data_IF_209575402499
#
_entry.id   IF_209575402499
#
_cell.length_a   1.000
_cell.length_b   1.000
_cell.length_c   1.000
_cell.angle_alpha   90.00
_cell.angle_beta   90.00
_cell.angle_gamma   90.00
#
_symmetry.space_group_name_H-M   'P 1'
#
loop_
_entity.id
_entity.type
_entity.pdbx_description
1 polymer ?
#
# COMPACT_ATOMS: atom_id res chain seq x y z
N UNK A 1 -6.52 -6.13 14.82
CA UNK A 1 -6.29 -4.64 15.66
C UNK A 1 -6.97 -3.71 14.65
N UNK A 2 -8.15 -3.50 14.78
CA UNK A 2 -8.72 -3.30 13.54
C UNK A 2 -7.89 -1.78 12.63
N UNK A 3 -8.54 -1.39 11.26
CA UNK A 3 -7.93 -0.55 10.87
C UNK A 3 -7.70 0.99 11.22
N UNK A 4 -8.88 1.29 11.78
CA UNK A 4 -9.29 2.20 12.82
C UNK A 4 -8.10 2.91 14.11
N UNK A 5 -7.47 1.62 14.07
CA UNK A 5 -6.35 2.02 15.13
C UNK A 5 -5.17 2.07 14.07
N UNK A 6 -5.06 1.35 13.43
CA UNK A 6 -3.48 1.21 11.86
C UNK A 6 -4.08 3.08 11.60
N UNK A 7 -5.34 3.68 11.40
CA UNK A 7 -5.09 4.77 10.71
C UNK A 7 -4.45 5.87 11.67
N UNK A 8 -4.96 5.72 13.24
CA UNK A 8 -4.51 6.48 14.20
C UNK A 8 -3.50 6.43 14.63
N UNK A 9 -2.51 5.96 14.24
CA UNK A 9 -1.14 4.95 14.09
C UNK A 9 -0.54 6.11 13.69
N UNK A 10 -0.86 6.30 11.60
CA UNK A 10 -0.62 6.54 11.20
C UNK A 10 -0.13 8.20 11.04
N UNK A 11 -1.77 8.87 11.59
CA UNK A 11 -1.96 10.38 11.85
C UNK A 11 -0.78 10.71 12.78
N UNK A 12 -0.80 9.57 13.96
CA UNK A 12 0.43 10.01 15.15
C UNK A 12 1.64 10.20 14.60
N UNK A 13 1.97 9.43 13.85
CA UNK A 13 3.30 9.27 13.06
C UNK A 13 3.36 10.56 11.79
N UNK A 14 2.80 10.79 11.17
CA UNK A 14 2.25 12.25 10.59
C UNK A 14 2.53 13.33 11.38
N UNK A 15 2.13 13.62 12.48
CA UNK A 15 2.23 14.62 13.58
C UNK A 15 3.29 14.64 13.69
N UNK A 16 4.57 14.07 13.73
CA UNK A 16 5.83 14.45 14.51
C UNK A 16 7.35 14.57 13.15
N UNK A 17 6.55 14.64 11.95
CA UNK A 17 7.18 15.02 11.04
C UNK A 17 6.86 16.96 10.81
N UNK A 18 7.66 17.43 11.47
CA UNK A 18 7.67 19.07 11.95
C UNK A 18 8.71 19.76 11.34
N UNK A 19 8.33 20.40 9.60
CA UNK A 19 8.99 20.89 8.97
C UNK A 19 7.98 21.48 7.81
N UNK A 20 8.01 22.60 7.36
CA UNK A 20 7.09 22.97 6.07
C UNK A 20 7.27 22.18 4.86
N UNK A 21 8.38 21.88 4.73
CA UNK A 21 8.90 21.58 3.21
C UNK A 21 8.40 19.76 3.76
N UNK A 22 8.92 19.12 4.89
CA UNK A 22 8.39 17.80 4.70
C UNK A 22 7.14 16.83 4.94
N UNK A 23 6.47 18.29 5.65
CA UNK A 23 4.79 18.68 5.19
C UNK A 23 4.39 18.76 3.99
N UNK A 24 4.77 19.50 3.29
CA UNK A 24 4.30 19.39 1.92
C UNK A 24 4.45 17.91 1.15
N UNK A 25 5.90 17.93 1.08
CA UNK A 25 6.68 16.84 0.26
C UNK A 25 6.16 15.55 0.92
N UNK A 26 5.46 15.21 2.11
CA UNK A 26 5.13 13.62 2.60
C UNK A 26 3.79 13.56 3.38
N UNK A 27 4.00 14.70 4.44
CA UNK A 27 2.33 14.84 5.56
C UNK A 27 1.12 15.17 4.48
N UNK A 28 1.13 15.98 3.51
CA UNK A 28 0.30 15.98 2.63
C UNK A 28 -0.47 15.18 1.47
N UNK A 29 0.68 14.80 1.01
CA UNK A 29 0.14 13.86 -0.10
C UNK A 29 -0.54 12.23 0.84
N UNK A 30 0.47 11.76 1.74
CA UNK A 30 -0.01 10.59 2.97
C UNK A 30 -1.57 11.21 2.83
N UNK A 31 -1.74 12.16 3.98
CA UNK A 31 -2.73 12.48 4.12
C UNK A 31 -4.13 12.30 3.35
N UNK A 32 -4.08 12.95 2.14
CA UNK A 32 -5.20 13.23 0.76
C UNK A 32 -4.86 11.41 0.25
N UNK A 33 -4.03 10.56 0.64
CA UNK A 33 -4.27 9.24 0.17
C UNK A 33 -4.72 8.65 1.24
N UNK A 34 -4.50 8.69 2.91
CA UNK A 34 -5.52 8.42 3.84
C UNK A 34 -7.11 8.54 3.58
N UNK A 35 -7.22 10.23 3.06
CA UNK A 35 -8.70 10.42 2.95
C UNK A 35 -9.72 9.61 1.55
N UNK A 36 -8.43 9.31 0.49
CA UNK A 36 -8.79 8.70 -0.37
C UNK A 36 -9.08 7.27 -0.22
N UNK A 37 -8.37 6.57 0.48
CA UNK A 37 -8.62 4.91 0.90
C UNK A 37 -9.62 5.43 2.12
N UNK A 38 -9.68 6.20 3.21
CA UNK A 38 -10.60 5.73 4.41
C UNK A 38 -11.78 5.40 3.95
N UNK A 39 -12.64 6.47 3.21
CA UNK A 39 -14.09 6.86 2.45
C UNK A 39 -14.28 5.32 1.66
N UNK A 40 -13.78 4.83 0.91
CA UNK A 40 -14.44 3.59 0.07
C UNK A 40 -14.19 2.19 1.14
N UNK A 41 -12.85 2.28 2.04
CA UNK A 41 -12.84 1.32 3.52
C UNK A 41 -13.80 1.43 4.12
N UNK A 42 -14.43 2.20 5.09
CA UNK A 42 -15.82 2.49 5.25
C UNK A 42 -16.86 2.37 4.90
N UNK A 43 -17.18 2.51 3.33
CA UNK A 43 -18.39 2.54 2.52
C UNK A 43 -18.41 0.58 2.57
N UNK A 44 -17.52 0.11 1.96
CA UNK A 44 -17.20 -1.11 2.19
C UNK A 44 -17.69 -2.08 3.14
N UNK A 45 -17.70 -1.51 4.20
CA UNK A 45 -17.17 -2.35 5.73
C UNK A 45 -15.74 -3.35 5.54
N UNK A 46 -14.72 -2.58 4.98
CA UNK A 46 -13.77 -3.31 5.16
C UNK A 46 -12.88 -3.81 6.77
N UNK A 47 -13.25 -5.92 6.23
CA UNK A 47 -12.66 -6.08 7.24
C UNK A 47 -11.13 -5.98 7.32
N UNK A 48 -10.70 -6.40 8.49
CA UNK A 48 -8.91 -6.86 8.71
C UNK A 48 -8.48 -8.21 8.18
N UNK A 49 -9.69 -8.92 7.36
CA UNK A 49 -9.42 -10.20 6.11
C UNK A 49 -8.70 -9.54 5.53
N UNK A 50 -9.52 -8.71 4.59
CA UNK A 50 -10.02 -7.78 3.22
C UNK A 50 -8.34 -6.75 3.11
N UNK A 51 -8.16 -6.28 4.40
CA UNK A 51 -6.79 -5.64 4.60
C UNK A 51 -5.56 -6.25 4.72
N UNK A 52 -5.44 -7.31 4.74
CA UNK A 52 -4.26 -8.01 4.81
C UNK A 52 -4.34 -9.14 3.28
N UNK A 53 -5.70 -9.75 2.85
CA UNK A 53 -5.68 -9.97 1.89
C UNK A 53 -4.64 -8.82 0.54
N UNK A 54 -5.30 -7.83 0.60
CA UNK A 54 -4.80 -6.28 0.00
C UNK A 54 -2.84 -6.22 0.17
N UNK A 55 -2.68 -6.33 1.60
CA UNK A 55 -1.46 -6.04 1.73
C UNK A 55 -0.61 -6.75 1.02
N UNK A 56 -1.03 -8.51 1.05
CA UNK A 56 0.01 -9.76 0.54
C UNK A 56 -0.28 -9.02 -0.36
N UNK A 57 -1.34 -9.14 -1.57
CA UNK A 57 -1.18 -9.17 -2.81
C UNK A 57 -0.56 -7.74 -3.25
N UNK A 58 -0.34 -7.18 -2.64
CA UNK A 58 0.64 -5.87 -2.63
C UNK A 58 1.77 -5.87 -2.88
N UNK A 59 2.48 -7.19 -1.90
CA UNK A 59 3.79 -7.61 -1.39
C UNK A 59 4.32 -8.45 -2.36
N UNK A 60 2.92 -9.59 -2.81
CA UNK A 60 3.41 -10.56 -3.85
C UNK A 60 2.84 -10.15 -5.31
N UNK A 61 3.77 -8.66 -5.35
CA UNK A 61 4.01 -8.22 -7.06
C UNK A 61 5.00 -9.36 -8.49
N UNK A 62 4.44 -10.08 -9.08
CA UNK A 62 5.44 -10.60 -9.38
C UNK A 62 5.86 -9.91 -10.69
N UNK A 63 5.66 -8.98 -11.45
CA UNK A 63 6.60 -7.81 -11.95
C UNK A 63 7.54 -6.77 -11.21
N UNK A 64 7.79 -6.90 -9.95
CA UNK A 64 8.74 -6.70 -9.21
C UNK A 64 9.55 -6.47 -10.09
N UNK A 65 11.13 -5.76 -9.86
CA UNK A 65 12.36 -5.52 -10.54
C UNK A 65 12.99 -6.82 -9.91
N UNK A 66 14.29 -7.02 -10.67
CA UNK A 66 15.03 -8.02 -9.54
C UNK A 66 15.10 -9.42 -9.39
N UNK A 67 13.64 -9.45 -9.78
CA UNK A 67 12.80 -11.30 -9.90
C UNK A 67 13.76 -12.31 -11.47
N UNK A 68 13.80 -13.10 -10.72
CA UNK A 68 14.38 -14.47 -12.22
C UNK A 68 12.65 -14.53 -12.67
N UNK A 69 13.04 -15.60 -13.92
CA UNK A 69 11.35 -16.01 -14.12
C UNK A 69 10.63 -16.81 -13.21
N UNK A 70 11.56 -18.13 -12.44
CA UNK A 70 11.24 -18.59 -11.80
C UNK A 70 11.27 -18.12 -10.40
N UNK A 71 11.35 -16.58 -10.27
CA UNK A 71 11.21 -16.12 -8.92
C UNK A 71 9.48 -15.55 -9.00
N UNK A 72 9.54 -15.04 -10.25
CA UNK A 72 8.00 -14.20 -10.93
C UNK A 72 7.17 -15.30 -10.87
N UNK A 73 6.98 -16.43 -11.27
CA UNK A 73 6.23 -17.56 -11.41
C UNK A 73 6.15 -18.08 -9.52
N UNK A 74 6.87 -18.10 -8.75
CA UNK A 74 6.66 -18.59 -7.29
C UNK A 74 6.12 -17.40 -6.26
N UNK A 75 6.86 -16.15 -6.84
CA UNK A 75 5.65 -14.64 -6.64
C UNK A 75 4.18 -14.60 -6.55
N UNK A 76 3.68 -14.93 -7.93
CA UNK A 76 2.49 -14.94 -8.96
C UNK A 76 1.65 -16.52 -8.29
N UNK A 77 2.20 -17.85 -8.11
CA UNK A 77 1.19 -18.53 -7.22
C UNK A 77 1.14 -18.14 -5.86
N UNK A 78 2.18 -17.60 -4.96
CA UNK A 78 1.72 -16.87 -3.98
C UNK A 78 0.72 -15.69 -3.81
N UNK A 79 0.53 -14.92 -5.02
CA UNK A 79 -0.38 -14.26 -5.00
C UNK A 79 -1.85 -15.06 -5.53
N UNK A 80 -1.35 -15.76 -5.97
CA UNK A 80 -3.02 -16.87 -6.49
C UNK A 80 -3.65 -17.55 -5.52
N UNK A 81 -2.87 -18.43 -3.98
CA UNK A 81 -3.05 -18.07 -2.95
C UNK A 81 -3.74 -17.54 -2.02
N UNK A 82 -3.30 -16.28 -1.75
CA UNK A 82 -3.96 -15.52 -0.96
C UNK A 82 -5.24 -14.89 -1.42
N UNK A 83 -5.30 -14.85 -2.82
CA UNK A 83 -6.99 -14.91 -3.43
C UNK A 83 -7.70 -16.61 -3.17
N UNK A 84 -7.30 -17.51 -3.08
CA UNK A 84 -8.42 -18.85 -3.08
C UNK A 84 -8.60 -18.82 -1.43
N UNK A 85 -7.46 -18.83 -0.58
CA UNK A 85 -7.48 -18.69 0.77
C UNK A 85 -8.55 -17.48 1.27
N UNK A 86 -8.43 -16.54 0.22
CA UNK A 86 -9.44 -15.52 0.98
C UNK A 86 -10.84 -15.62 0.45
N UNK A 87 -11.25 -16.16 -0.88
CA UNK A 87 -12.34 -16.67 -0.99
C UNK A 87 -12.99 -17.74 -0.51
N UNK A 88 -11.71 -18.69 -0.45
CA UNK A 88 -12.32 -20.15 0.85
C UNK A 88 -12.98 -19.54 2.21
N UNK A 89 -12.10 -18.65 2.80
CA UNK A 89 -12.27 -18.22 4.34
C UNK A 89 -13.37 -17.53 3.87
N UNK A 90 -14.08 -16.81 3.14
CA UNK A 90 -15.37 -16.18 2.78
C UNK A 90 -16.13 -17.34 2.64
N UNK A 91 -16.32 -17.87 1.81
CA UNK A 91 -17.20 -19.18 1.46
C UNK A 91 -17.70 -20.25 2.95
N UNK A 92 -16.39 -20.52 3.61
CA UNK A 92 -16.18 -21.17 4.92
C UNK A 92 -17.00 -20.35 6.10
N UNK A 93 -17.09 -18.69 6.02
CA UNK A 93 -17.93 -18.07 6.79
C UNK A 93 -19.37 -17.87 6.54
N UNK A 94 -20.10 -18.09 5.44
CA UNK A 94 -21.14 -18.05 5.17
C UNK A 94 -21.12 -16.21 4.38
N UNK A 95 -19.91 -15.60 3.81
CA UNK A 95 -19.91 -14.59 3.37
C UNK A 95 -20.95 -14.38 1.55
N UNK A 96 -21.66 -13.60 1.42
CA UNK A 96 -22.10 -13.95 0.68
C UNK A 96 -21.76 -12.36 0.12
N UNK A 97 -22.16 -12.24 -1.69
CA UNK A 97 -21.35 -11.57 -2.56
C UNK A 97 -19.90 -11.84 -2.47
N UNK A 98 -19.03 -12.84 -2.53
CA UNK A 98 -17.51 -12.77 -2.19
C UNK A 98 -17.13 -11.80 -3.14
N UNK A 99 -17.65 -12.48 -4.77
CA UNK A 99 -17.05 -11.79 -5.57
C UNK A 99 -16.33 -10.18 -5.52
N UNK A 100 -17.53 -9.48 -5.65
CA UNK A 100 -18.18 -8.43 -5.03
C UNK A 100 -17.66 -7.90 -3.98
N UNK A 101 -17.05 -8.32 -3.20
CA UNK A 101 -16.38 -7.88 -1.87
C UNK A 101 -14.65 -7.90 -2.43
N UNK A 102 -14.70 -9.03 -2.43
CA UNK A 102 -12.85 -8.82 -3.26
C UNK A 102 -12.62 -7.47 -4.36
N UNK A 103 -13.63 -7.41 -5.38
CA UNK A 103 -13.88 -6.42 -6.25
C UNK A 103 -13.84 -4.86 -5.99
N UNK A 104 -14.61 -4.89 -4.72
CA UNK A 104 -14.32 -3.58 -4.60
C UNK A 104 -12.97 -3.44 -3.28
N UNK A 105 -12.66 -4.27 -3.02
CA UNK A 105 -11.43 -4.22 -2.24
C UNK A 105 -10.60 -4.03 -2.98
N UNK A 106 -9.98 -4.22 -4.13
CA UNK A 106 -9.24 -4.52 -5.32
C UNK A 106 -9.02 -3.35 -5.84
N UNK A 107 -10.39 -2.06 -5.94
CA UNK A 107 -10.68 -1.20 -6.13
C UNK A 107 -10.09 0.07 -5.26
N UNK A 108 -9.12 -0.55 -4.55
CA UNK A 108 -8.44 0.63 -3.43
C UNK A 108 -6.85 -0.02 -4.23
N UNK A 109 -6.69 -0.58 -4.77
CA UNK A 109 -5.28 -0.28 -6.07
C UNK A 109 -4.80 0.54 -6.70
N UNK A 110 -5.51 1.84 -7.31
CA UNK A 110 -5.57 2.81 -7.74
C UNK A 110 -5.09 3.81 -7.01
N UNK A 111 -6.09 3.66 -5.66
CA UNK A 111 -5.38 4.97 -5.07
C UNK A 111 -3.83 4.71 -4.30
N UNK A 112 -3.24 3.15 -3.87
CA UNK A 112 -2.44 3.08 -3.26
C UNK A 112 -1.14 3.50 -4.57
N UNK A 113 -1.49 3.61 -5.62
CA UNK A 113 -0.45 3.50 -6.97
C UNK A 113 0.16 4.99 -7.05
N UNK A 114 -1.23 5.79 -7.10
CA UNK A 114 -1.25 7.24 -6.92
C UNK A 114 0.17 7.54 -5.69
N UNK A 115 -0.09 7.24 -4.64
CA UNK A 115 0.70 7.81 -3.65
C UNK A 115 1.95 7.23 -3.98
N UNK A 116 1.66 5.73 -4.40
CA UNK A 116 3.40 5.79 -4.67
C UNK A 116 4.15 6.63 -5.51
N UNK A 117 3.73 6.85 -6.78
CA UNK A 117 4.10 7.73 -7.67
C UNK A 117 4.37 8.86 -6.90
N UNK A 118 3.28 9.94 -6.63
CA UNK A 118 3.37 11.02 -5.89
C UNK A 118 4.77 10.81 -4.71
N UNK A 119 5.23 9.93 -4.08
CA UNK A 119 5.79 9.75 -2.93
C UNK A 119 7.46 10.18 -3.80
N UNK A 120 7.57 9.18 -4.90
CA UNK A 120 8.62 8.64 -6.07
C UNK A 120 9.21 10.21 -6.18
N UNK A 121 7.94 10.96 -6.98
CA UNK A 121 8.58 12.53 -7.43
C UNK A 121 8.74 13.42 -6.23
N UNK A 122 8.70 13.16 -5.15
CA UNK A 122 8.82 14.00 -3.83
C UNK A 122 10.03 13.44 -3.68
N UNK A 123 10.56 12.17 -3.77
CA UNK A 123 11.60 11.66 -3.41
C UNK A 123 13.08 12.13 -4.27
N UNK A 124 12.77 12.56 -5.31
CA UNK A 124 12.99 12.82 -6.93
C UNK A 124 13.72 13.99 -6.58
N UNK A 125 12.51 15.07 -6.22
CA UNK A 125 12.76 16.57 -5.67
C UNK A 125 13.50 16.57 -4.70
N UNK A 126 13.83 15.83 -3.52
CA UNK A 126 14.56 16.09 -2.73
C UNK A 126 16.30 15.61 -3.01
N UNK A 127 16.35 14.41 -4.16
CA UNK A 127 17.49 14.52 -4.76
C UNK A 127 17.69 15.36 -5.13
N UNK A 128 17.32 15.93 -6.26
CA UNK A 128 17.67 16.93 -7.07
C UNK A 128 18.20 18.68 -6.78
N UNK A 129 17.54 18.86 -5.43
CA UNK A 129 17.79 19.96 -4.72
C UNK A 129 18.09 19.97 -3.93
N UNK A 130 18.85 18.60 -3.36
CA UNK A 130 19.87 18.49 -1.91
C UNK A 130 18.82 18.57 -0.90
N UNK A 131 17.57 18.68 -0.85
CA UNK A 131 16.87 19.08 0.06
C UNK A 131 17.13 18.93 1.88
N UNK A 132 18.12 17.76 1.85
CA UNK A 132 18.16 17.29 3.38
C UNK A 132 19.03 16.32 3.06
N UNK A 133 20.19 16.22 3.89
CA UNK A 133 21.02 15.04 4.05
C UNK A 133 20.81 13.59 4.02
N UNK A 134 21.23 13.08 2.31
CA UNK A 134 20.58 12.27 1.97
C UNK A 134 21.11 11.20 2.64
N UNK A 135 20.61 9.99 3.06
CA UNK A 135 21.13 8.71 3.71
C UNK A 135 21.25 7.80 3.19
N UNK A 136 22.13 6.71 3.42
CA UNK A 136 22.25 5.48 1.92
C UNK A 136 21.47 4.56 2.47
N UNK A 137 20.47 4.11 2.99
CA UNK A 137 19.03 3.86 3.26
C UNK A 137 18.04 4.15 2.54
N UNK A 138 17.72 5.23 2.24
CA UNK A 138 16.68 6.14 1.09
C UNK A 138 17.50 6.10 -0.44
N UNK A 139 18.91 6.04 -0.62
CA UNK A 139 19.31 5.36 -2.03
C UNK A 139 19.22 3.90 -2.50
N UNK A 140 19.14 2.95 -1.22
CA UNK A 140 18.73 1.81 -1.60
C UNK A 140 17.71 1.63 -1.78
N UNK A 141 16.08 2.12 -0.95
CA UNK A 141 14.86 2.43 -1.17
C UNK A 141 14.70 2.33 -2.54
N UNK A 142 15.21 3.69 -3.05
CA UNK A 142 15.27 4.62 -4.13
C UNK A 142 15.85 3.45 -5.64
N UNK A 143 16.53 2.46 -5.70
CA UNK A 143 17.49 2.05 -6.32
C UNK A 143 16.81 0.94 -6.69
N UNK A 144 15.65 0.44 -5.87
CA UNK A 144 15.26 -1.30 -5.89
C UNK A 144 14.84 -1.27 -7.46
N UNK A 145 14.85 -0.05 -8.81
CA UNK A 145 14.03 -0.31 -9.88
C UNK A 145 15.47 -0.65 -10.89
N UNK A 146 16.92 -0.92 -10.72
CA UNK A 146 17.65 -0.77 -11.30
C UNK A 146 18.31 -2.37 -11.41
#
# INVERSE_FOLDING_TARGET
MGPTQILKILIRLLKKLKGLLGRRLFVQPLKEFLLELSGPMYHNNMTDVEFCALTAILLFDPIASGLTEVGSRIVREARDRVYNDWFGFYDKNGVHDIGQRVGNTMLLLPAVQTIVETTQENFRLIQVFELFQYDKILDELMYLDT
#
